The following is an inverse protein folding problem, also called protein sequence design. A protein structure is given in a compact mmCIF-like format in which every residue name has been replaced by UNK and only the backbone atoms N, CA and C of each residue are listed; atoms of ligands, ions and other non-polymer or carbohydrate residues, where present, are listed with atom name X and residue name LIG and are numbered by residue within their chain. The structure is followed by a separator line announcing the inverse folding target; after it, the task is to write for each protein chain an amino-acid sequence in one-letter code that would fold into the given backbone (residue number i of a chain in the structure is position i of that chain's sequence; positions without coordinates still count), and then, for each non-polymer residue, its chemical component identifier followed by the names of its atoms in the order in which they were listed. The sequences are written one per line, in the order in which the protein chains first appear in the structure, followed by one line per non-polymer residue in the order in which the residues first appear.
data_IF_414534590661
#
_entry.id   IF_414534590661
#
_cell.length_a   1.000
_cell.length_b   1.000
_cell.length_c   1.000
_cell.angle_alpha   90.00
_cell.angle_beta   90.00
_cell.angle_gamma   90.00
#
_symmetry.space_group_name_H-M   'P 1'
#
loop_
_entity.id
_entity.type
_entity.pdbx_description
1 polymer ?
#
# COMPACT_ATOMS: atom_id res chain seq x y z
N UNK A 1 2.70 -4.38 -15.66
CA UNK A 1 2.85 -4.60 -14.54
C UNK A 1 3.34 -3.10 -14.38
N UNK A 2 2.31 -2.37 -13.46
CA UNK A 2 2.82 -1.21 -12.75
C UNK A 2 3.85 -1.17 -11.73
N UNK A 3 4.61 -0.01 -11.86
CA UNK A 3 5.70 0.02 -10.99
C UNK A 3 5.70 1.29 -9.96
N UNK A 4 5.94 0.77 -8.81
CA UNK A 4 6.81 2.41 -7.54
C UNK A 4 7.67 3.02 -8.11
N UNK A 5 7.54 4.49 -8.27
CA UNK A 5 8.77 5.12 -8.86
C UNK A 5 9.99 4.86 -8.15
N UNK A 6 10.75 4.24 -8.93
CA UNK A 6 12.12 3.70 -8.05
C UNK A 6 12.03 2.35 -7.43
N UNK A 7 11.40 1.27 -8.07
CA UNK A 7 10.93 0.34 -8.01
C UNK A 7 11.06 -0.45 -6.47
N UNK A 8 10.73 -1.68 -6.12
CA UNK A 8 10.21 -2.19 -5.02
C UNK A 8 10.74 -1.48 -3.72
N UNK A 9 12.07 -1.29 -4.19
CA UNK A 9 12.95 -0.97 -3.30
C UNK A 9 12.47 0.59 -2.19
N UNK A 10 12.10 1.02 -3.76
CA UNK A 10 11.63 2.76 -3.22
C UNK A 10 10.46 2.22 -2.55
N UNK A 11 9.55 1.69 -2.89
CA UNK A 11 8.22 1.15 -2.33
C UNK A 11 8.50 0.83 -0.62
N UNK A 12 9.42 -0.15 -0.23
CA UNK A 12 9.84 -0.74 1.17
C UNK A 12 10.04 0.65 1.68
N UNK A 13 10.99 1.56 1.42
CA UNK A 13 11.54 2.94 1.84
C UNK A 13 10.68 3.61 2.35
N UNK A 14 9.32 3.84 1.48
CA UNK A 14 8.29 4.96 1.32
C UNK A 14 7.29 4.17 2.71
N UNK A 15 6.98 2.91 2.77
CA UNK A 15 5.90 2.31 3.95
C UNK A 15 7.25 2.39 4.63
N UNK A 16 8.36 2.44 5.24
CA UNK A 16 9.17 2.08 6.54
C UNK A 16 9.03 3.76 7.17
N UNK A 17 9.07 4.97 5.87
CA UNK A 17 8.95 5.73 6.48
C UNK A 17 7.63 6.42 6.55
N UNK A 18 6.81 6.12 6.26
CA UNK A 18 5.44 6.84 6.04
C UNK A 18 4.30 5.74 7.00
N UNK A 19 4.50 4.81 7.52
CA UNK A 19 4.03 3.80 8.29
C UNK A 19 4.14 4.30 9.76
N UNK A 20 3.00 4.52 10.34
CA UNK A 20 3.37 4.74 12.13
C UNK A 20 2.69 3.47 12.60
N UNK A 21 3.21 3.41 13.57
CA UNK A 21 2.31 1.89 14.19
C UNK A 21 1.27 2.64 15.39
N UNK A 22 0.18 2.09 15.61
CA UNK A 22 -0.80 2.60 16.42
C UNK A 22 -0.56 2.40 17.52
N UNK A 23 -0.42 3.20 18.06
CA UNK A 23 0.18 3.10 19.76
C UNK A 23 -0.64 2.15 20.23
N UNK A 24 -2.37 2.01 20.08
CA UNK A 24 -3.15 1.16 20.92
C UNK A 24 -2.87 -0.08 20.36
N UNK A 25 -2.37 -0.46 18.99
CA UNK A 25 -1.82 -1.80 18.32
C UNK A 25 -0.46 -2.20 19.23
N UNK A 26 0.39 -1.20 19.67
CA UNK A 26 1.34 -1.78 20.01
C UNK A 26 1.25 -2.27 21.67
N UNK A 27 0.36 -1.40 22.59
CA UNK A 27 -0.12 -2.20 23.69
C UNK A 27 -0.50 -3.24 23.57
N UNK A 28 -1.75 -3.53 22.62
CA UNK A 28 -2.24 -4.53 22.05
C UNK A 28 -1.41 -5.91 21.72
N UNK A 29 -0.24 -5.65 21.01
CA UNK A 29 0.82 -6.46 20.80
C UNK A 29 0.20 -6.92 19.26
N UNK A 30 -0.67 -5.95 18.64
CA UNK A 30 -1.56 -6.44 17.31
C UNK A 30 -0.05 -6.45 16.12
N UNK A 31 0.11 -7.64 15.13
CA UNK A 31 1.43 -7.60 14.67
C UNK A 31 0.49 -8.40 13.20
N UNK A 32 0.82 -8.44 12.08
CA UNK A 32 0.45 -8.80 10.97
C UNK A 32 0.97 -8.41 9.65
N UNK A 33 0.22 -8.45 8.59
CA UNK A 33 -0.10 -7.99 7.14
C UNK A 33 -1.32 -7.34 7.13
N UNK A 34 -1.42 -6.81 6.60
CA UNK A 34 -2.49 -5.72 6.27
C UNK A 34 -2.76 -5.61 4.60
N UNK A 35 -3.70 -6.15 3.78
CA UNK A 35 -3.64 -6.47 2.54
C UNK A 35 -4.29 -5.58 1.98
N UNK A 36 -4.26 -4.34 1.37
CA UNK A 36 -4.32 -3.70 0.55
C UNK A 36 -4.73 -3.66 -0.80
N UNK A 37 -5.81 -3.56 -1.49
CA UNK A 37 -5.71 -3.64 -3.26
C UNK A 37 -6.26 -2.09 -3.37
N UNK A 38 -5.59 -1.96 -4.50
CA UNK A 38 -5.88 -0.22 -5.26
C UNK A 38 -5.81 -0.33 -6.61
N UNK A 39 -6.48 0.32 -7.32
CA UNK A 39 -5.62 0.96 -9.13
C UNK A 39 -4.75 1.52 -9.22
N UNK A 40 -4.12 1.08 -9.99
CA UNK A 40 -3.16 1.79 -10.39
C UNK A 40 -3.96 2.51 -11.83
N UNK A 41 -4.02 3.74 -11.88
CA UNK A 41 -4.93 4.82 -13.55
C UNK A 41 -4.00 4.45 -14.07
N UNK A 42 -4.58 5.07 -15.73
CA UNK A 42 -3.58 4.94 -16.68
C UNK A 42 -2.47 6.15 -16.72
N UNK A 43 -3.02 7.14 -15.87
CA UNK A 43 -1.79 8.29 -15.44
C UNK A 43 -1.31 8.02 -14.07
N UNK A 44 -1.17 6.67 -13.56
CA UNK A 44 -0.27 5.97 -12.06
C UNK A 44 -0.96 6.87 -11.11
N UNK A 45 -1.84 7.16 -10.73
CA UNK A 45 -2.76 7.56 -9.97
C UNK A 45 -3.37 6.15 -9.16
N UNK A 46 -3.25 6.44 -7.53
CA UNK A 46 -3.69 5.34 -7.18
C UNK A 46 -4.89 5.65 -6.44
N UNK A 47 -5.91 4.65 -6.56
CA UNK A 47 -8.01 5.14 -6.79
C UNK A 47 -8.04 3.93 -6.15
N UNK A 48 -9.23 4.00 -5.30
CA UNK A 48 -9.98 3.01 -4.71
C UNK A 48 -9.37 1.90 -3.77
N UNK A 49 -8.72 2.35 -3.03
CA UNK A 49 -7.45 1.62 -1.42
C UNK A 49 -8.62 1.01 -1.25
N UNK A 50 -8.98 -0.33 -0.77
CA UNK A 50 -9.77 -0.89 0.23
C UNK A 50 -9.01 -2.07 0.71
N UNK A 51 -9.18 -2.76 2.25
CA UNK A 51 -8.33 -3.62 2.55
C UNK A 51 -9.00 -4.63 2.12
N UNK A 52 -8.30 -5.94 1.86
CA UNK A 52 -8.93 -7.31 1.25
C UNK A 52 -8.31 -8.08 2.06
N UNK A 53 -7.61 -8.14 3.09
CA UNK A 53 -7.11 -8.39 4.16
C UNK A 53 -6.54 -8.08 5.55
N UNK A 54 -7.68 -8.66 6.84
CA UNK A 54 -7.60 -7.25 7.79
C UNK A 54 -6.58 -8.07 8.97
N UNK A 55 -6.35 -7.46 9.71
CA UNK A 55 -5.58 -7.76 11.00
C UNK A 55 -6.48 -7.27 11.97
N UNK A 56 -6.34 -5.89 12.18
CA UNK A 56 -7.34 -4.90 13.15
C UNK A 56 -7.96 -3.82 12.71
N UNK A 57 -8.77 -2.89 13.31
CA UNK A 57 -9.36 -1.99 12.64
C UNK A 57 -8.29 -0.44 12.79
N UNK A 58 -7.45 -0.65 13.45
CA UNK A 58 -6.29 0.54 14.07
C UNK A 58 -5.20 0.04 12.63
N UNK A 59 -4.65 -1.14 12.47
CA UNK A 59 -3.40 -1.63 11.67
C UNK A 59 -4.47 -1.56 9.97
N UNK A 60 -5.54 -1.67 10.14
CA UNK A 60 -6.19 -1.46 8.79
C UNK A 60 -6.58 -0.11 8.47
N UNK A 61 -6.82 0.75 9.42
CA UNK A 61 -6.64 2.36 8.88
C UNK A 61 -5.71 2.62 8.58
N UNK A 62 -4.34 2.27 9.02
CA UNK A 62 -3.14 3.09 8.94
C UNK A 62 -2.81 2.34 7.85
N UNK A 63 -2.74 1.22 7.46
CA UNK A 63 -2.49 0.63 6.20
C UNK A 63 -2.94 1.39 4.99
N UNK A 64 -4.27 1.85 5.06
CA UNK A 64 -5.13 2.73 4.53
C UNK A 64 -4.48 4.28 4.08
N UNK A 65 -4.42 4.71 5.17
CA UNK A 65 -4.12 6.06 5.24
C UNK A 65 -2.57 6.14 4.24
N UNK A 66 -1.78 4.84 4.51
CA UNK A 66 -0.27 5.14 4.21
C UNK A 66 -0.55 4.69 2.02
N UNK A 67 -1.66 4.26 1.97
CA UNK A 67 -1.79 3.58 0.27
C UNK A 67 -2.33 4.85 -0.07
N UNK A 68 -3.37 5.84 0.75
CA UNK A 68 -3.67 7.11 -0.21
C UNK A 68 -2.31 7.82 -0.16
N UNK A 69 -1.27 7.70 0.45
CA UNK A 69 -0.61 8.84 0.41
C UNK A 69 0.42 8.59 -0.70
N UNK A 70 0.50 7.88 -0.91
CA UNK A 70 1.48 7.34 -2.48
C UNK A 70 1.44 7.97 -3.52
N UNK A 71 2.61 8.59 -4.03
CA UNK A 71 2.63 9.42 -5.06
C UNK A 71 2.25 8.65 -6.41
N UNK A 72 2.39 9.20 -7.69
CA UNK A 72 1.58 8.30 -9.07
C UNK A 72 3.10 7.07 -8.73
N UNK A 73 2.44 6.37 -9.61
CA UNK A 73 2.94 4.87 -9.88
C UNK A 73 3.34 5.08 -11.81
N UNK A 74 3.97 4.36 -12.19
CA UNK A 74 4.49 4.17 -13.45
C UNK A 74 3.00 3.04 -13.54
N UNK A 75 2.38 3.40 -14.55
CA UNK A 75 1.37 2.67 -14.46
C UNK A 75 1.28 1.50 -15.62
N UNK A 76 0.78 0.31 -15.50
CA UNK A 76 0.79 -1.00 -16.61
C UNK A 76 0.69 -0.16 -17.85
N UNK A 77 1.33 -1.55 -19.14
CA UNK A 77 1.15 -0.95 -20.44
C UNK A 77 0.66 -2.60 -20.75
N UNK A 78 0.00 -2.44 -21.98
CA UNK A 78 -0.31 -3.32 -23.15
C UNK A 78 -0.43 -2.89 -24.00
N UNK A 79 0.36 -3.94 -25.22
CA UNK A 79 0.32 -3.46 -26.54
C UNK A 79 1.14 -2.07 -26.71
N UNK A 80 2.10 -1.61 -25.95
CA UNK A 80 2.37 -0.43 -26.07
C UNK A 80 1.54 0.66 -25.08
N UNK A 81 0.29 0.27 -24.91
CA UNK A 81 -0.73 1.59 -24.29
C UNK A 81 -0.81 0.98 -22.72
N UNK A 82 -0.74 2.36 -22.26
CA UNK A 82 -1.13 2.57 -20.90
C UNK A 82 -2.46 2.06 -20.02
N UNK A 83 -2.53 1.16 -19.20
CA UNK A 83 -3.96 0.35 -18.71
C UNK A 83 -3.78 0.28 -17.35
N UNK A 84 -5.40 1.18 -16.85
CA UNK A 84 -5.43 0.39 -15.68
C UNK A 84 -5.56 -0.28 -14.67
N UNK A 85 -4.71 -1.10 -13.93
CA UNK A 85 -4.40 -2.27 -13.17
C UNK A 85 -4.51 -2.54 -12.08
N UNK A 86 -5.24 -3.52 -11.50
CA UNK A 86 -5.91 -3.66 -10.39
C UNK A 86 -4.18 -4.01 -9.43
N UNK A 87 -4.35 -3.90 -8.10
CA UNK A 87 -2.75 -4.42 -7.30
C UNK A 87 -3.30 -4.08 -5.82
N UNK A 88 -2.30 -5.36 -5.38
CA UNK A 88 -2.54 -5.28 -3.75
C UNK A 88 -0.97 -5.14 -3.02
N UNK A 89 -0.70 -5.11 -2.70
CA UNK A 89 0.40 -5.23 -1.75
C UNK A 89 -0.13 -5.39 -0.16
N UNK A 90 1.22 -5.65 0.69
CA UNK A 90 1.09 -5.76 1.83
C UNK A 90 1.66 -4.85 2.83
N UNK A 91 0.79 -4.05 3.63
CA UNK A 91 1.67 -3.62 4.80
C UNK A 91 2.03 -4.39 6.12
N UNK A 92 3.28 -4.63 6.34
CA UNK A 92 3.70 -4.91 7.14
C UNK A 92 3.60 -4.56 8.28
N UNK A 93 3.13 -4.89 9.80
CA UNK A 93 2.88 -4.50 11.29
C UNK A 93 3.95 -5.45 11.69
N UNK A 94 5.36 -5.30 12.50
CA UNK A 94 5.57 -5.83 12.99
C UNK A 94 6.22 -5.13 14.49
N UNK A 95 6.28 -5.89 15.87
CA UNK A 95 6.92 -5.60 16.92
C UNK A 95 8.08 -6.65 17.17
N UNK A 96 9.16 -5.62 17.14
CA UNK A 96 10.29 -6.45 17.90
C UNK A 96 9.87 -7.13 19.63
#
# INVERSE_FOLDING_TARGET
MPAFSGGMEALMKFLQNNVKYPKESQEKGEQGRVLVEFVVEKDGRVTSPKVVKSVSPQLDAEALRVVKMMPAWEPGKQNGKEVRVKYAIPVVFRLN
#
